data_IF_706659105142
#
_entry.id   IF_706659105142
#
_cell.length_a   1.000
_cell.length_b   1.000
_cell.length_c   1.000
_cell.angle_alpha   90.00
_cell.angle_beta   90.00
_cell.angle_gamma   90.00
#
_symmetry.space_group_name_H-M   'P 1'
#
loop_
_entity.id
_entity.type
_entity.pdbx_description
1 polymer ?
#
# COMPACT_ATOMS: atom_id res chain seq x y z
N UNK A 1 -60.00 -17.00 41.89
CA UNK A 1 -59.98 -15.45 41.22
C UNK A 1 -58.47 -14.80 40.88
N UNK A 2 -58.62 -14.33 39.00
CA UNK A 2 -57.97 -13.95 38.71
C UNK A 2 -57.84 -12.25 39.03
N UNK A 3 -57.18 -11.06 39.65
CA UNK A 3 -57.03 -9.98 39.57
C UNK A 3 -56.86 -9.54 38.56
N UNK A 4 -58.24 -8.97 37.97
CA UNK A 4 -57.78 -8.03 36.73
C UNK A 4 -57.12 -6.74 37.14
N UNK A 5 -56.55 -6.30 36.09
CA UNK A 5 -55.95 -4.78 36.69
C UNK A 5 -56.88 -3.64 36.27
N UNK A 6 -57.13 -2.94 36.71
CA UNK A 6 -58.36 -1.75 36.85
C UNK A 6 -57.97 -0.48 35.41
N UNK A 7 -58.84 -0.12 34.56
CA UNK A 7 -59.25 0.10 33.58
C UNK A 7 -57.99 1.44 33.62
N UNK A 8 -57.74 1.67 34.79
CA UNK A 8 -56.72 3.03 35.16
C UNK A 8 -55.27 2.90 34.87
N UNK A 9 -54.70 1.44 35.65
CA UNK A 9 -53.49 0.68 35.35
C UNK A 9 -53.44 0.79 33.60
N UNK A 10 -54.29 0.00 33.14
CA UNK A 10 -54.01 -0.05 31.76
C UNK A 10 -53.94 1.27 30.63
N UNK A 11 -54.82 2.16 31.11
CA UNK A 11 -54.20 3.61 30.67
C UNK A 11 -53.09 4.71 30.97
N UNK A 12 -53.27 4.07 32.47
CA UNK A 12 -51.30 4.67 32.38
C UNK A 12 -50.41 4.04 32.02
N UNK A 13 -50.41 2.55 31.61
CA UNK A 13 -49.10 2.16 30.81
C UNK A 13 -49.48 2.15 29.19
N UNK A 14 -50.39 2.11 28.94
CA UNK A 14 -50.56 3.32 27.51
C UNK A 14 -50.00 4.65 27.45
N UNK A 15 -50.42 5.05 28.00
CA UNK A 15 -50.10 6.62 28.45
C UNK A 15 -48.18 6.90 28.34
N UNK A 16 -47.76 5.44 29.24
CA UNK A 16 -46.00 6.29 29.45
C UNK A 16 -45.87 5.50 27.95
N UNK A 17 -45.74 3.90 27.30
CA UNK A 17 -45.94 4.16 25.98
C UNK A 17 -45.66 5.04 24.97
N UNK A 18 -46.98 5.91 24.87
CA UNK A 18 -47.32 6.69 24.07
C UNK A 18 -46.27 8.23 23.97
N UNK A 19 -45.80 8.21 25.42
CA UNK A 19 -44.93 9.32 25.75
C UNK A 19 -43.59 8.74 25.81
N UNK A 20 -42.91 7.89 25.79
CA UNK A 20 -41.54 7.21 25.31
C UNK A 20 -41.33 7.02 23.85
N UNK A 21 -42.76 6.82 23.80
CA UNK A 21 -42.47 6.24 21.79
C UNK A 21 -42.50 7.88 21.51
N UNK A 22 -42.96 9.16 21.75
CA UNK A 22 -43.10 10.55 21.25
C UNK A 22 -41.64 10.71 21.81
N UNK A 23 -41.18 10.72 22.84
CA UNK A 23 -39.72 11.19 23.24
C UNK A 23 -38.27 10.32 22.58
N UNK A 24 -38.53 9.26 22.53
CA UNK A 24 -37.53 8.74 21.25
C UNK A 24 -37.29 8.95 20.18
N UNK A 25 -39.01 9.58 19.30
CA UNK A 25 -38.86 9.93 17.96
C UNK A 25 -38.02 11.06 17.41
N UNK A 26 -38.13 12.10 18.66
CA UNK A 26 -37.78 13.53 18.81
C UNK A 26 -36.18 13.77 18.44
N UNK A 27 -35.60 12.86 19.33
CA UNK A 27 -34.03 12.77 19.05
C UNK A 27 -33.73 12.37 17.82
N UNK A 28 -34.78 11.41 17.54
CA UNK A 28 -33.78 10.86 15.98
C UNK A 28 -34.03 11.66 14.61
N UNK A 29 -35.28 12.88 15.15
CA UNK A 29 -35.88 13.37 13.79
C UNK A 29 -35.36 14.15 12.58
N UNK A 30 -34.52 14.99 14.05
CA UNK A 30 -33.79 16.18 12.96
C UNK A 30 -32.61 15.96 11.91
N UNK A 31 -31.99 14.28 11.66
CA UNK A 31 -31.11 14.59 10.32
C UNK A 31 -31.11 13.14 9.22
N UNK A 32 -32.72 12.47 9.28
CA UNK A 32 -32.88 11.33 7.92
C UNK A 32 -34.49 11.48 8.02
N UNK A 33 -35.09 12.24 6.93
CA UNK A 33 -36.45 12.74 6.99
C UNK A 33 -36.88 12.11 5.67
N UNK A 34 -36.61 11.20 4.85
CA UNK A 34 -37.43 10.20 4.01
C UNK A 34 -37.41 8.76 4.46
N UNK A 35 -36.32 7.99 4.70
CA UNK A 35 -36.03 6.97 5.02
C UNK A 35 -36.77 6.68 6.42
N UNK A 36 -36.94 7.49 7.20
CA UNK A 36 -37.36 7.57 8.68
C UNK A 36 -39.03 7.37 8.77
N UNK A 37 -39.27 8.45 7.85
CA UNK A 37 -41.00 8.58 7.30
C UNK A 37 -41.09 6.97 6.61
N UNK A 38 -40.62 6.67 6.04
CA UNK A 38 -40.88 5.17 5.50
C UNK A 38 -40.69 4.08 6.44
N UNK A 39 -40.05 4.22 7.01
CA UNK A 39 -40.11 3.27 8.43
C UNK A 39 -41.15 3.27 9.16
N UNK A 40 -41.54 4.76 9.60
CA UNK A 40 -42.32 4.74 10.60
C UNK A 40 -43.74 5.06 9.70
N UNK A 41 -43.96 4.74 8.47
CA UNK A 41 -45.25 4.63 7.63
C UNK A 41 -45.59 3.02 7.37
N UNK A 42 -44.40 2.57 7.49
CA UNK A 42 -44.49 1.31 7.40
C UNK A 42 -44.53 0.69 8.76
N UNK A 43 -43.94 1.12 9.89
CA UNK A 43 -44.75 0.81 10.90
C UNK A 43 -45.94 0.74 11.81
N UNK A 44 -46.26 1.93 11.36
CA UNK A 44 -48.34 3.02 11.58
C UNK A 44 -49.16 1.52 10.75
N UNK A 45 -48.64 1.55 9.31
CA UNK A 45 -49.47 0.35 8.26
C UNK A 45 -49.44 -1.00 8.82
N UNK A 46 -47.88 -1.49 8.82
CA UNK A 46 -47.86 -3.24 9.12
C UNK A 46 -48.18 -3.49 10.35
N UNK A 47 -47.70 -2.32 11.61
CA UNK A 47 -47.91 -3.33 12.93
C UNK A 47 -48.73 -2.32 13.58
N UNK A 48 -49.42 -1.15 13.97
CA UNK A 48 -50.05 -0.80 14.21
C UNK A 48 -52.13 -0.94 13.44
N UNK A 49 -52.03 -0.89 12.53
CA UNK A 49 -52.89 -1.49 11.88
C UNK A 49 -53.71 -3.16 11.94
N UNK A 50 -53.09 -3.99 12.09
CA UNK A 50 -53.63 -5.14 12.11
C UNK A 50 -53.97 -5.27 13.98
N UNK A 51 -53.26 -4.04 14.52
CA UNK A 51 -53.38 -4.36 16.12
C UNK A 51 -54.62 -4.01 16.66
N UNK A 52 -55.21 -3.64 15.65
CA UNK A 52 -56.75 -2.47 16.09
C UNK A 52 -57.85 -3.49 15.77
N UNK A 53 -57.67 -4.05 14.60
CA UNK A 53 -58.88 -5.65 13.47
C UNK A 53 -57.84 -6.54 14.06
N UNK A 54 -58.54 -7.72 14.80
CA UNK A 54 -57.82 -8.78 15.06
C UNK A 54 -58.62 -9.62 14.01
N UNK A 55 -59.08 -9.81 13.24
CA UNK A 55 -59.59 -11.24 11.98
C UNK A 55 -58.83 -12.27 12.66
N UNK A 56 -59.98 -13.49 13.06
CA UNK A 56 -59.37 -15.31 12.63
C UNK A 56 -58.57 -15.51 12.02
N UNK A 57 -57.93 -14.28 11.33
CA UNK A 57 -56.62 -14.98 10.39
C UNK A 57 -55.27 -13.78 10.45
N UNK A 58 -55.30 -13.18 11.64
CA UNK A 58 -54.18 -12.35 12.13
C UNK A 58 -52.63 -12.92 11.66
N UNK A 59 -52.49 -14.14 12.30
CA UNK A 59 -50.93 -15.03 12.08
C UNK A 59 -50.81 -15.35 11.09
N UNK A 60 -51.84 -15.72 10.01
CA UNK A 60 -51.70 -16.04 8.41
C UNK A 60 -51.11 -14.96 8.03
N UNK A 61 -51.86 -13.80 7.68
CA UNK A 61 -51.53 -12.69 7.16
C UNK A 61 -50.11 -12.02 7.28
N UNK A 62 -50.07 -12.25 8.67
CA UNK A 62 -48.57 -11.79 9.25
C UNK A 62 -47.31 -12.25 8.76
N UNK A 63 -47.36 -13.88 8.57
CA UNK A 63 -46.86 -14.74 8.35
C UNK A 63 -46.37 -14.96 6.86
N UNK A 64 -47.34 -14.74 6.21
CA UNK A 64 -47.75 -14.12 4.80
C UNK A 64 -46.38 -13.50 4.26
N UNK A 65 -46.68 -11.91 4.86
CA UNK A 65 -45.93 -10.61 4.31
C UNK A 65 -44.44 -11.22 4.75
N UNK A 66 -43.91 -12.01 5.60
CA UNK A 66 -42.70 -12.08 6.23
C UNK A 66 -41.93 -12.88 4.98
N UNK A 67 -42.91 -14.22 4.48
CA UNK A 67 -42.72 -15.38 3.47
C UNK A 67 -42.59 -14.13 2.35
N UNK A 68 -43.31 -13.67 1.95
CA UNK A 68 -43.11 -13.17 0.43
C UNK A 68 -42.21 -11.65 0.44
N UNK A 69 -41.55 -11.33 1.20
CA UNK A 69 -40.46 -10.57 1.60
C UNK A 69 -39.05 -11.25 1.56
N UNK A 70 -39.34 -12.37 1.60
CA UNK A 70 -38.06 -13.73 1.68
C UNK A 70 -37.20 -13.83 3.00
N UNK A 71 -37.99 -13.12 4.21
CA UNK A 71 -37.39 -13.08 5.44
C UNK A 71 -37.71 -14.34 6.01
N UNK A 72 -38.97 -14.98 5.97
CA UNK A 72 -39.15 -16.28 6.50
C UNK A 72 -39.40 -17.92 5.28
N UNK A 73 -38.92 -19.10 5.45
CA UNK A 73 -39.65 -20.16 4.57
C UNK A 73 -40.79 -20.30 4.91
N UNK A 74 -41.25 -21.04 4.02
CA UNK A 74 -42.77 -21.67 3.86
C UNK A 74 -42.70 -22.83 5.06
N UNK A 75 -41.40 -23.39 5.44
CA UNK A 75 -41.49 -24.46 6.58
C UNK A 75 -41.37 -23.44 7.86
N UNK A 76 -40.96 -22.42 7.92
CA UNK A 76 -40.97 -21.56 9.03
C UNK A 76 -41.92 -20.46 9.35
N UNK A 77 -42.96 -20.52 8.42
CA UNK A 77 -43.99 -20.41 8.55
C UNK A 77 -45.29 -21.59 9.40
N UNK A 78 -44.73 -22.57 8.70
CA UNK A 78 -45.48 -23.94 9.32
C UNK A 78 -45.48 -24.28 10.84
N UNK A 79 -44.07 -24.08 11.25
CA UNK A 79 -43.44 -23.90 12.32
C UNK A 79 -44.19 -23.07 13.40
N UNK A 80 -43.96 -21.44 12.82
CA UNK A 80 -44.28 -20.54 13.89
C UNK A 80 -46.09 -20.61 14.03
N UNK A 81 -46.26 -20.72 12.89
CA UNK A 81 -48.11 -20.98 13.25
C UNK A 81 -48.54 -21.25 13.60
N UNK A 82 -48.02 -22.57 14.59
CA UNK A 82 -48.24 -23.52 15.68
C UNK A 82 -48.41 -23.23 16.99
N UNK A 83 -47.51 -21.88 16.71
CA UNK A 83 -47.95 -20.88 17.98
C UNK A 83 -49.49 -20.47 18.31
N UNK A 84 -49.89 -20.05 17.43
CA UNK A 84 -51.56 -19.41 17.42
C UNK A 84 -52.28 -20.34 18.66
N UNK A 85 -51.96 -21.46 18.88
CA UNK A 85 -52.89 -22.63 19.58
C UNK A 85 -53.33 -22.88 20.89
N UNK A 86 -52.29 -21.54 21.33
CA UNK A 86 -52.25 -21.07 22.75
C UNK A 86 -53.62 -20.07 23.21
N UNK A 87 -54.12 -20.74 25.30
CA UNK A 87 -54.86 -20.09 25.28
C UNK A 87 -54.56 -18.17 25.41
N UNK A 88 -56.09 -17.94 25.50
CA UNK A 88 -55.94 -16.45 25.75
C UNK A 88 -55.73 -16.02 26.98
N UNK A 89 -54.74 -15.10 27.68
CA UNK A 89 -54.21 -13.66 26.60
C UNK A 89 -52.60 -14.38 26.16
N UNK A 90 -51.98 -15.51 26.11
CA UNK A 90 -50.96 -15.82 25.91
C UNK A 90 -50.35 -15.93 24.45
N UNK A 91 -51.17 -16.37 23.79
CA UNK A 91 -52.13 -16.24 22.02
C UNK A 91 -51.74 -15.14 21.43
N UNK A 92 -52.01 -13.65 22.24
CA UNK A 92 -51.91 -12.24 21.35
C UNK A 92 -50.25 -11.96 22.48
N UNK A 93 -49.89 -12.52 23.43
CA UNK A 93 -48.58 -11.88 23.63
C UNK A 93 -47.41 -12.36 22.63
N UNK A 94 -47.58 -14.27 22.59
CA UNK A 94 -46.79 -14.51 21.51
C UNK A 94 -46.92 -14.08 20.42
N UNK A 95 -47.96 -13.62 19.35
CA UNK A 95 -48.07 -13.02 18.18
C UNK A 95 -47.01 -11.60 18.22
N UNK A 96 -47.50 -10.50 19.59
CA UNK A 96 -46.89 -9.17 19.27
C UNK A 96 -44.92 -9.77 19.95
N UNK A 97 -44.80 -11.03 20.18
CA UNK A 97 -43.42 -10.86 20.40
C UNK A 97 -42.97 -11.88 19.18
N UNK A 98 -43.42 -12.74 18.49
CA UNK A 98 -43.26 -13.09 17.15
C UNK A 98 -43.25 -11.90 15.76
N UNK A 99 -44.31 -11.38 15.97
CA UNK A 99 -44.07 -9.99 14.98
C UNK A 99 -43.29 -8.95 15.18
N UNK A 100 -43.13 -8.46 16.38
CA UNK A 100 -41.58 -7.67 17.04
C UNK A 100 -40.29 -8.10 16.44
N UNK A 101 -39.88 -9.37 16.32
CA UNK A 101 -38.75 -10.31 15.88
C UNK A 101 -38.49 -10.68 14.71
N UNK A 102 -39.95 -10.62 14.38
CA UNK A 102 -39.68 -10.71 12.22
C UNK A 102 -39.30 -8.99 12.23
N UNK A 103 -40.45 -8.02 12.69
CA UNK A 103 -39.89 -6.94 12.25
C UNK A 103 -38.35 -6.29 12.54
N UNK A 104 -37.89 -6.42 13.84
CA UNK A 104 -36.34 -6.15 14.14
C UNK A 104 -35.53 -6.96 13.00
N UNK A 105 -36.04 -7.96 12.49
CA UNK A 105 -35.18 -8.86 11.85
C UNK A 105 -35.33 -8.04 10.32
N UNK A 106 -36.64 -7.68 9.93
CA UNK A 106 -36.59 -6.98 8.34
C UNK A 106 -35.62 -5.69 8.36
N UNK A 107 -35.74 -4.93 9.53
CA UNK A 107 -34.97 -3.46 9.65
C UNK A 107 -33.93 -3.91 9.75
N UNK A 108 -33.39 -5.21 10.39
CA UNK A 108 -31.88 -5.27 9.90
C UNK A 108 -31.68 -5.73 8.56
N UNK A 109 -32.29 -6.65 8.27
CA UNK A 109 -31.76 -7.06 6.55
C UNK A 109 -31.98 -5.63 5.49
N UNK A 110 -32.35 -4.68 5.89
CA UNK A 110 -32.90 -4.02 5.18
C UNK A 110 -32.39 -2.48 5.28
N UNK A 111 -31.45 -2.32 6.42
CA UNK A 111 -31.29 -1.09 6.93
C UNK A 111 -29.55 -0.95 6.43
N UNK A 112 -29.20 -2.28 6.40
CA UNK A 112 -27.81 -2.98 5.94
C UNK A 112 -27.50 -1.63 5.22
N UNK A 113 -27.82 -0.99 3.91
CA UNK A 113 -27.39 -0.59 2.91
C UNK A 113 -27.51 1.20 2.92
N UNK A 114 -28.36 1.20 3.75
CA UNK A 114 -28.74 2.80 4.47
C UNK A 114 -27.67 3.12 5.45
N UNK A 115 -27.50 2.07 6.41
CA UNK A 115 -26.59 1.97 7.42
C UNK A 115 -24.58 2.45 6.80
N UNK A 116 -24.69 1.14 5.66
CA UNK A 116 -23.41 1.60 5.07
C UNK A 116 -23.46 3.09 4.63
N UNK A 117 -24.09 3.50 3.74
CA UNK A 117 -24.20 5.13 3.40
C UNK A 117 -23.90 5.75 4.20
N UNK A 118 -24.55 5.68 6.07
CA UNK A 118 -24.52 6.63 6.62
C UNK A 118 -23.06 6.47 7.36
N UNK A 119 -22.33 5.77 7.55
CA UNK A 119 -20.76 4.96 7.91
C UNK A 119 -20.08 5.62 6.82
N UNK A 120 -20.41 5.27 5.43
CA UNK A 120 -19.41 5.95 4.73
C UNK A 120 -19.41 7.93 4.68
N UNK A 121 -20.87 8.38 4.47
CA UNK A 121 -21.16 10.15 4.41
C UNK A 121 -20.14 10.38 6.05
N UNK A 122 -20.10 9.51 7.32
CA UNK A 122 -19.47 10.20 8.50
C UNK A 122 -18.26 10.19 7.80
N UNK A 123 -17.62 8.40 7.65
CA UNK A 123 -16.11 8.51 7.38
C UNK A 123 -15.58 9.26 6.64
N UNK A 124 -16.17 9.72 5.54
CA UNK A 124 -16.10 11.12 4.44
C UNK A 124 -15.95 12.11 5.04
N UNK A 125 -16.87 12.77 6.17
CA UNK A 125 -16.44 13.83 6.70
C UNK A 125 -15.64 13.92 7.79
N UNK A 126 -15.12 13.06 9.14
CA UNK A 126 -14.43 12.57 9.66
C UNK A 126 -13.26 12.74 9.15
N UNK A 127 -12.83 11.83 8.02
CA UNK A 127 -11.78 11.33 7.96
C UNK A 127 -10.84 10.77 8.77
N UNK A 128 -11.58 9.73 9.44
CA UNK A 128 -10.61 9.40 10.70
C UNK A 128 -9.58 8.34 10.15
N UNK A 129 -9.52 8.09 9.13
CA UNK A 129 -8.21 7.31 8.87
C UNK A 129 -7.20 7.96 8.05
N UNK A 130 -6.14 7.75 8.80
CA UNK A 130 -4.47 8.63 7.96
C UNK A 130 -3.80 7.42 6.97
N UNK A 131 -3.19 7.83 5.98
CA UNK A 131 -2.68 7.48 5.23
C UNK A 131 -1.59 6.31 6.45
N UNK A 132 -1.19 5.15 5.71
CA UNK A 132 0.31 4.08 5.43
C UNK A 132 0.96 4.94 5.52
N UNK A 133 2.21 4.93 6.15
CA UNK A 133 3.50 5.22 5.94
C UNK A 133 4.54 5.43 5.25
N UNK A 134 4.35 3.97 4.28
CA UNK A 134 4.74 3.40 2.97
C UNK A 134 4.02 4.49 1.80
N UNK A 135 2.98 4.31 2.13
CA UNK A 135 2.07 5.12 0.91
C UNK A 135 2.14 6.85 0.71
N UNK A 136 2.44 7.57 2.61
CA UNK A 136 2.97 9.27 2.13
C UNK A 136 4.28 9.44 2.18
N UNK A 137 5.30 8.68 2.38
CA UNK A 137 6.76 9.11 2.11
C UNK A 137 6.84 9.65 0.96
N UNK A 138 6.42 8.64 0.28
CA UNK A 138 7.15 9.22 -1.02
C UNK A 138 6.90 10.22 -1.86
N UNK A 139 5.32 11.02 -1.09
CA UNK A 139 5.09 12.08 -1.71
C UNK A 139 6.19 13.61 -1.06
N UNK A 140 6.61 12.90 0.19
CA UNK A 140 7.65 13.85 0.28
C UNK A 140 8.90 14.10 -0.40
N UNK A 141 9.39 13.29 -1.01
CA UNK A 141 10.45 13.51 -2.28
C UNK A 141 9.85 13.76 -3.64
N UNK A 142 9.02 13.45 -4.39
CA UNK A 142 8.60 13.80 -5.38
C UNK A 142 7.95 15.18 -5.38
N UNK A 143 7.68 15.56 -3.99
CA UNK A 143 7.43 17.19 -3.56
C UNK A 143 7.83 17.53 -2.51
N UNK A 144 8.55 18.15 -2.52
CA UNK A 144 9.74 18.67 -0.84
C UNK A 144 8.37 19.33 -0.46
N UNK A 145 7.90 20.53 -1.29
CA UNK A 145 7.22 21.56 -0.49
C UNK A 145 5.51 21.01 0.21
N UNK A 146 5.77 19.81 0.06
CA UNK A 146 5.01 18.98 0.87
C UNK A 146 5.06 18.17 1.98
N UNK A 147 6.41 18.30 2.02
CA UNK A 147 7.35 17.86 3.60
C UNK A 147 6.43 17.77 4.91
N UNK A 148 6.12 19.46 5.42
CA UNK A 148 5.97 19.53 6.36
C UNK A 148 4.12 19.39 6.17
N UNK A 149 3.08 19.08 5.39
CA UNK A 149 2.16 18.16 5.58
C UNK A 149 2.30 16.71 5.82
N UNK A 150 3.57 16.03 5.13
CA UNK A 150 3.82 14.96 5.68
C UNK A 150 3.80 14.08 6.80
N UNK A 151 4.89 14.80 7.60
CA UNK A 151 5.39 15.22 9.10
C UNK A 151 4.04 15.57 9.99
N UNK A 152 3.13 16.28 9.57
CA UNK A 152 2.30 16.39 10.43
C UNK A 152 0.84 15.19 10.09
N UNK A 153 0.93 14.78 8.98
CA UNK A 153 0.67 13.02 9.36
C UNK A 153 1.01 12.11 10.03
N UNK A 154 1.78 12.34 9.53
CA UNK A 154 2.83 10.69 10.61
C UNK A 154 2.64 11.39 12.24
N UNK A 155 2.96 12.63 12.23
CA UNK A 155 2.67 12.73 13.64
C UNK A 155 1.50 12.59 14.29
N UNK A 156 0.50 12.55 13.59
CA UNK A 156 -0.91 12.27 13.82
C UNK A 156 -0.97 10.81 13.93
N UNK A 157 -0.29 9.84 13.18
CA UNK A 157 -0.51 8.75 13.15
C UNK A 157 0.61 7.72 14.74
N UNK A 158 1.20 8.93 15.35
CA UNK A 158 1.85 8.50 16.69
C UNK A 158 3.12 8.46 16.45
N UNK A 159 4.10 8.92 15.57
CA UNK A 159 5.27 9.07 15.22
C UNK A 159 5.91 10.41 16.03
N UNK A 160 7.04 9.83 16.82
CA UNK A 160 7.94 11.16 17.40
C UNK A 160 8.90 11.80 16.43
N UNK A 161 8.94 13.16 16.21
CA UNK A 161 10.22 13.50 15.69
C UNK A 161 11.57 13.39 14.76
N UNK A 162 11.81 12.56 16.46
CA UNK A 162 13.25 11.36 15.45
C UNK A 162 12.83 10.47 14.69
N UNK A 163 11.91 9.39 15.55
CA UNK A 163 11.53 8.24 14.33
C UNK A 163 11.02 8.71 12.81
N UNK A 164 10.17 10.04 12.91
CA UNK A 164 10.17 10.33 11.28
C UNK A 164 11.12 11.00 11.00
N UNK A 165 12.35 11.63 11.24
CA UNK A 165 13.33 11.19 10.65
C UNK A 165 14.00 10.31 10.64
N UNK A 166 14.22 9.36 10.91
CA UNK A 166 14.36 8.21 10.91
C UNK A 166 13.57 7.30 9.56
N UNK A 167 12.26 7.69 9.64
CA UNK A 167 11.53 7.55 8.39
C UNK A 167 12.26 8.41 7.43
N UNK A 168 12.78 9.50 7.00
CA UNK A 168 12.70 10.42 6.36
C UNK A 168 14.22 9.68 5.61
N UNK A 169 15.21 9.14 6.71
CA UNK A 169 16.93 8.53 6.42
C UNK A 169 16.60 7.52 5.63
N UNK A 170 15.75 6.52 6.38
CA UNK A 170 15.57 5.19 5.84
C UNK A 170 14.84 4.98 4.42
N UNK A 171 13.95 6.32 3.99
CA UNK A 171 13.49 6.31 2.44
C UNK A 171 14.32 7.17 1.57
N UNK A 172 15.70 7.48 1.47
CA UNK A 172 16.58 8.38 0.71
C UNK A 172 16.83 7.09 -0.21
N UNK A 173 17.24 7.51 -1.62
CA UNK A 173 17.47 6.90 -2.76
C UNK A 173 19.52 6.75 -2.17
N UNK A 174 19.79 6.23 -1.90
CA UNK A 174 21.19 6.26 -1.64
C UNK A 174 21.54 5.28 -3.71
N UNK A 175 23.39 5.86 -3.57
CA UNK A 175 23.86 5.70 -4.80
C UNK A 175 24.05 3.63 -4.93
N UNK A 176 24.23 3.10 -6.16
CA UNK A 176 24.56 1.97 -6.32
C UNK A 176 26.02 2.01 -5.92
N UNK A 177 26.36 0.90 -6.01
CA UNK A 177 28.26 0.64 -5.59
C UNK A 177 28.49 0.91 -7.44
N UNK A 178 28.13 0.65 -8.01
CA UNK A 178 28.71 1.32 -9.54
C UNK A 178 28.46 2.20 -10.05
N UNK A 179 27.44 2.91 -9.61
CA UNK A 179 27.72 4.24 -9.75
C UNK A 179 28.75 5.29 -8.66
N UNK A 180 29.05 4.63 -7.61
CA UNK A 180 29.62 5.08 -6.85
C UNK A 180 31.51 4.82 -7.24
N UNK A 181 31.43 4.00 -8.00
CA UNK A 181 32.70 3.17 -8.41
C UNK A 181 33.04 4.70 -9.71
N UNK A 182 31.97 4.83 -10.32
CA UNK A 182 32.00 5.78 -11.73
C UNK A 182 32.37 6.91 -11.62
N UNK A 183 31.51 7.36 -10.49
CA UNK A 183 31.65 8.92 -10.27
C UNK A 183 32.70 9.30 -9.71
N UNK A 184 33.62 8.09 -8.78
CA UNK A 184 35.35 8.32 -8.37
C UNK A 184 36.18 8.14 -9.24
N UNK A 185 36.22 7.08 -10.27
CA UNK A 185 36.80 6.84 -11.45
C UNK A 185 36.55 8.24 -12.38
N UNK A 186 35.57 9.08 -12.57
CA UNK A 186 35.86 10.01 -13.45
C UNK A 186 35.99 11.52 -12.43
N UNK A 187 36.69 11.19 -10.98
CA UNK A 187 36.75 12.26 -9.90
C UNK A 187 35.77 13.48 -9.75
N UNK A 188 34.77 13.27 -9.83
CA UNK A 188 33.23 13.59 -9.30
C UNK A 188 33.54 12.86 -8.28
N UNK A 189 33.59 12.27 -7.24
CA UNK A 189 33.72 11.96 -6.33
C UNK A 189 35.23 11.62 -5.68
N UNK A 190 35.39 12.70 -4.49
CA UNK A 190 36.67 12.60 -3.39
C UNK A 190 37.20 11.45 -2.46
N UNK A 191 38.31 10.90 -2.73
CA UNK A 191 38.10 9.64 -1.63
C UNK A 191 36.87 9.63 -0.16
N UNK A 192 37.30 10.37 0.41
CA UNK A 192 36.18 10.92 1.28
C UNK A 192 34.71 10.59 1.00
N UNK A 193 34.22 11.30 0.19
CA UNK A 193 33.15 11.11 -0.55
C UNK A 193 32.59 9.78 -1.24
N UNK A 194 33.19 9.14 -1.89
CA UNK A 194 33.27 7.83 -2.19
C UNK A 194 33.29 6.84 -0.56
N UNK A 195 34.03 7.01 0.19
CA UNK A 195 34.15 5.60 1.42
C UNK A 195 32.73 6.38 2.26
N UNK A 196 32.46 7.22 2.30
CA UNK A 196 30.99 8.16 3.06
C UNK A 196 29.93 7.70 2.01
N UNK A 197 29.91 7.15 0.39
CA UNK A 197 28.86 6.73 0.12
C UNK A 197 28.87 5.30 0.05
N UNK A 198 29.48 4.91 0.00
CA UNK A 198 29.88 3.16 0.41
C UNK A 198 29.58 2.83 1.90
N UNK A 199 29.75 3.66 2.74
CA UNK A 199 29.12 3.19 3.76
C UNK A 199 27.78 3.57 4.13
N UNK A 200 27.02 4.24 3.34
CA UNK A 200 25.81 4.33 3.39
C UNK A 200 24.91 2.66 2.25
N UNK A 201 25.87 2.29 1.61
CA UNK A 201 25.69 0.84 1.41
C UNK A 201 25.29 -0.35 2.08
N UNK A 202 26.32 -0.11 3.53
CA UNK A 202 26.58 -0.72 4.82
C UNK A 202 28.11 -1.30 4.54
N UNK A 203 28.74 -1.26 3.59
CA UNK A 203 29.58 -1.45 3.46
C UNK A 203 31.19 -0.93 4.62
N UNK A 204 31.96 -1.75 5.59
CA UNK A 204 33.07 -1.25 6.17
C UNK A 204 34.21 -0.71 5.47
N UNK A 205 34.85 0.44 6.24
CA UNK A 205 36.32 0.68 5.31
C UNK A 205 37.61 0.00 4.64
N UNK A 206 37.22 -1.15 5.93
CA UNK A 206 37.89 -2.31 5.06
C UNK A 206 37.79 -2.89 3.45
N UNK A 207 36.39 -3.39 3.50
CA UNK A 207 35.61 -3.85 2.90
C UNK A 207 36.10 -3.11 1.10
N UNK A 208 35.23 -1.44 1.71
CA UNK A 208 35.63 -0.50 0.56
C UNK A 208 37.26 -0.19 0.26
N UNK A 209 38.13 -0.66 0.93
CA UNK A 209 39.51 -0.37 0.64
C UNK A 209 40.00 -2.04 -0.45
N UNK A 210 39.06 -2.67 -0.28
CA UNK A 210 39.33 -4.18 -1.02
C UNK A 210 38.29 -4.14 -2.27
N UNK A 211 37.23 -3.12 -2.34
CA UNK A 211 36.20 -3.24 -3.41
C UNK A 211 37.22 -2.62 -4.18
N UNK A 212 37.76 -1.64 -4.04
CA UNK A 212 38.59 -0.34 -4.76
C UNK A 212 39.57 -1.32 -5.71
N UNK A 213 40.65 -1.97 -5.09
CA UNK A 213 41.58 -2.75 -6.20
C UNK A 213 40.52 -3.34 -7.28
N UNK A 214 39.71 -3.65 -6.96
CA UNK A 214 38.72 -4.96 -8.25
C UNK A 214 38.57 -3.51 -9.77
N UNK A 215 37.92 -1.93 -9.00
CA UNK A 215 37.81 -0.97 -9.59
C UNK A 215 38.45 -0.73 -10.89
N UNK A 216 40.07 -0.62 -10.62
CA UNK A 216 41.03 -0.86 -11.46
C UNK A 216 40.74 -1.76 -12.48
N UNK A 217 41.14 -1.74 -13.93
CA UNK A 217 41.25 -2.73 -14.50
C UNK A 217 42.34 -3.40 -14.84
N UNK A 218 42.52 -4.54 -14.58
CA UNK A 218 43.21 -5.68 -15.35
C UNK A 218 42.80 -6.35 -16.47
N UNK A 219 43.85 -6.20 -17.55
CA UNK A 219 43.09 -7.13 -19.01
C UNK A 219 42.47 -8.12 -18.83
N UNK A 220 42.07 -8.56 -19.62
CA UNK A 220 41.84 -10.36 -19.75
C UNK A 220 42.98 -10.74 -20.11
N UNK A 221 43.15 -12.17 -19.66
CA UNK A 221 44.10 -13.18 -20.33
C UNK A 221 44.93 -12.81 -21.50
N UNK A 222 43.81 -13.19 -22.47
CA UNK A 222 44.06 -12.64 -24.05
C UNK A 222 44.33 -11.80 -24.36
N UNK A 223 44.05 -10.58 -23.89
CA UNK A 223 44.70 -9.82 -23.92
C UNK A 223 46.25 -9.35 -23.53
N UNK A 224 46.58 -10.07 -22.14
CA UNK A 224 47.97 -9.63 -21.97
C UNK A 224 48.38 -10.52 -23.26
N UNK A 225 48.21 -11.78 -22.95
CA UNK A 225 48.70 -13.24 -23.72
C UNK A 225 49.06 -12.54 -25.65
N UNK A 226 48.21 -11.21 -26.21
CA UNK A 226 48.51 -10.71 -26.92
C UNK A 226 49.66 -9.36 -26.97
N UNK A 227 49.43 -8.47 -25.47
CA UNK A 227 50.51 -8.01 -25.16
C UNK A 227 52.13 -8.63 -25.33
N UNK A 228 51.96 -9.79 -24.80
CA UNK A 228 53.26 -10.63 -24.81
C UNK A 228 53.63 -10.89 -25.80
N UNK A 229 53.20 -11.62 -27.23
CA UNK A 229 53.39 -11.55 -28.54
C UNK A 229 53.88 -10.21 -29.23
N UNK A 230 53.56 -9.44 -28.85
CA UNK A 230 53.71 -8.13 -29.21
C UNK A 230 54.77 -7.34 -28.72
N UNK A 231 55.51 -8.10 -27.93
CA UNK A 231 56.40 -7.69 -27.02
C UNK A 231 56.68 -6.26 -26.26
N UNK A 232 55.17 -5.88 -25.60
CA UNK A 232 54.82 -4.79 -24.88
C UNK A 232 55.29 -4.75 -24.01
N UNK A 233 55.68 -5.98 -23.17
CA UNK A 233 56.83 -5.91 -21.63
C UNK A 233 57.76 -6.24 -21.58
N UNK A 234 58.66 -6.01 -23.08
CA UNK A 234 60.06 -6.19 -23.39
C UNK A 234 60.80 -4.70 -23.41
N UNK A 235 61.50 -4.02 -22.48
CA UNK A 235 62.19 -2.83 -22.41
C UNK A 235 62.88 -2.20 -23.74
N UNK A 236 63.93 -3.40 -24.46
CA UNK A 236 64.91 -3.42 -24.96
C UNK A 236 63.92 -3.39 -26.31
N UNK A 237 62.68 -4.01 -26.84
CA UNK A 237 62.26 -4.06 -28.26
C UNK A 237 61.16 -2.99 -27.56
N UNK A 238 60.44 -2.53 -27.02
CA UNK A 238 59.67 -1.28 -26.82
C UNK A 238 60.45 -0.16 -27.65
N UNK A 239 61.96 0.18 -26.84
CA UNK A 239 62.61 1.17 -27.03
C UNK A 239 63.17 1.11 -28.55
N UNK A 240 63.27 -0.12 -29.13
CA UNK A 240 63.95 -0.40 -30.56
C UNK A 240 63.31 -0.11 -31.20
N UNK A 241 62.01 -0.62 -30.95
CA UNK A 241 60.69 -0.31 -32.25
C UNK A 241 59.94 0.53 -31.84
N UNK A 242 60.24 1.71 -31.37
CA UNK A 242 59.23 2.45 -30.81
C UNK A 242 57.57 2.47 -30.56
N UNK A 243 57.55 1.25 -29.79
CA UNK A 243 56.33 0.93 -29.43
C UNK A 243 55.59 1.66 -28.38
N UNK A 244 55.96 2.86 -28.12
CA UNK A 244 55.49 3.70 -26.76
C UNK A 244 55.22 4.89 -27.50
N UNK A 245 55.98 5.15 -28.78
CA UNK A 245 55.97 6.76 -29.55
C UNK A 245 54.47 6.95 -30.14
N UNK A 246 54.45 8.34 -29.91
CA UNK A 246 52.69 8.60 -30.84
C UNK A 246 51.39 8.28 -29.79
N UNK A 247 52.10 7.94 -28.78
CA UNK A 247 51.14 7.68 -27.51
C UNK A 247 49.91 8.72 -27.24
N UNK A 248 48.50 8.66 -27.70
CA UNK A 248 47.34 9.23 -28.19
C UNK A 248 47.08 9.88 -26.42
N UNK A 249 47.99 10.92 -25.57
CA UNK A 249 48.06 11.68 -24.18
C UNK A 249 46.65 12.26 -24.39
N UNK A 250 46.31 12.90 -24.71
CA UNK A 250 44.90 13.34 -24.40
C UNK A 250 43.66 12.67 -24.68
N UNK A 251 44.00 11.36 -24.94
CA UNK A 251 42.95 10.51 -24.66
C UNK A 251 43.08 9.74 -23.41
N UNK A 252 43.82 9.31 -22.81
CA UNK A 252 44.57 8.93 -21.73
C UNK A 252 44.00 9.43 -20.28
N UNK A 253 43.21 10.67 -20.22
CA UNK A 253 41.80 10.87 -19.45
C UNK A 253 40.85 9.87 -19.31
N UNK A 254 40.66 9.47 -20.59
CA UNK A 254 38.71 8.73 -20.77
C UNK A 254 39.48 6.82 -20.63
N UNK A 255 40.66 6.47 -20.94
CA UNK A 255 41.17 5.11 -20.33
C UNK A 255 41.37 5.36 -18.75
N UNK A 256 41.58 6.59 -18.58
CA UNK A 256 41.67 5.89 -16.88
C UNK A 256 40.43 6.49 -15.99
N UNK A 257 39.72 7.15 -16.54
CA UNK A 257 38.48 7.35 -16.35
C UNK A 257 37.62 5.92 -16.28
N UNK A 258 37.75 5.15 -17.19
CA UNK A 258 37.31 3.61 -17.34
C UNK A 258 38.15 2.79 -16.14
N UNK A 259 38.99 2.86 -15.66
CA UNK A 259 39.73 2.66 -14.58
C UNK A 259 41.17 1.62 -15.27
N UNK A 260 41.50 2.25 -16.25
CA UNK A 260 42.85 1.39 -17.18
C UNK A 260 43.77 2.23 -16.32
N UNK A 261 44.76 1.87 -15.72
CA UNK A 261 45.84 2.25 -15.22
C UNK A 261 46.64 3.05 -16.24
N UNK A 262 47.68 3.79 -16.49
CA UNK A 262 48.52 4.36 -16.95
C UNK A 262 49.58 3.66 -17.37
N UNK A 263 49.78 2.40 -16.56
CA UNK A 263 50.61 1.40 -16.93
C UNK A 263 50.14 0.42 -18.08
N UNK A 264 48.96 0.10 -17.74
CA UNK A 264 47.96 -0.66 -18.87
C UNK A 264 47.78 -0.28 -20.07
N UNK A 265 47.33 1.55 -20.12
CA UNK A 265 47.22 2.14 -21.34
C UNK A 265 48.11 2.18 -22.40
N UNK A 266 49.87 2.29 -21.49
CA UNK A 266 50.79 1.52 -22.17
C UNK A 266 51.38 0.46 -23.11
N UNK A 267 50.37 -0.69 -22.16
CA UNK A 267 50.66 -1.95 -22.70
C UNK A 267 49.79 -2.38 -23.57
N UNK A 268 48.13 -1.66 -23.61
CA UNK A 268 47.78 -1.90 -24.93
C UNK A 268 48.18 -0.89 -26.46
N UNK A 269 48.45 0.03 -25.71
CA UNK A 269 49.58 0.62 -26.98
C UNK A 269 50.78 0.21 -27.37
N UNK A 270 52.07 -0.71 -27.08
CA UNK A 270 52.29 -1.13 -27.24
C UNK A 270 52.18 -2.19 -28.55
N UNK A 271 51.19 -2.84 -27.63
CA UNK A 271 50.88 -4.28 -28.54
C UNK A 271 49.65 -3.81 -29.79
N UNK A 272 49.10 -2.38 -29.73
CA UNK A 272 48.53 -1.91 -31.10
C UNK A 272 49.34 -2.24 -32.27
N UNK A 273 50.11 -1.92 -32.26
CA UNK A 273 51.24 -2.02 -33.67
C UNK A 273 51.36 -3.57 -34.18
N UNK A 274 50.77 -3.83 -35.44
CA UNK A 274 50.65 -4.94 -35.98
C UNK A 274 52.08 -4.98 -37.06
N UNK A 275 52.96 -5.98 -36.26
CA UNK A 275 54.48 -6.25 -37.13
C UNK A 275 54.07 -6.67 -38.17
N UNK A 276 54.64 -6.57 -39.78
CA UNK A 276 55.05 -6.79 -40.87
C UNK A 276 54.98 -8.90 -40.69
N UNK A 277 54.37 -9.28 -41.28
CA UNK A 277 54.59 -10.84 -41.85
C UNK A 277 55.69 -11.08 -42.48
N UNK A 278 55.86 -12.20 -41.93
CA UNK A 278 57.50 -12.51 -42.68
C UNK A 278 57.35 -12.56 -44.17
N UNK A 279 56.12 -12.84 -44.62
CA UNK A 279 56.09 -12.57 -46.32
C UNK A 279 56.22 -11.19 -46.47
N UNK A 280 55.49 -10.11 -46.04
CA UNK A 280 55.59 -8.55 -45.80
C UNK A 280 56.76 -7.95 -46.09
N UNK A 281 57.71 -8.64 -45.28
CA UNK A 281 59.23 -8.12 -44.68
C UNK A 281 60.14 -8.73 -45.97
N UNK A 282 60.13 -9.73 -45.99
CA UNK A 282 60.47 -10.45 -47.66
C UNK A 282 59.95 -9.49 -48.92
N UNK A 283 58.38 -9.08 -49.13
CA UNK A 283 58.40 -8.26 -50.37
C UNK A 283 59.11 -7.03 -50.08
N UNK A 284 59.22 -6.21 -48.63
CA UNK A 284 59.52 -4.85 -48.40
C UNK A 284 61.11 -5.18 -48.96
N UNK A 285 62.34 -6.26 -48.23
CA UNK A 285 63.54 -5.99 -48.60
C UNK A 285 63.85 -5.99 -50.22
N UNK A 286 63.00 -6.91 -51.25
CA UNK A 286 62.88 -7.25 -52.51
C UNK A 286 63.00 -5.91 -53.46
N UNK A 287 61.48 -4.89 -52.88
CA UNK A 287 61.37 -4.21 -53.51
C UNK A 287 61.83 -2.50 -53.36
N UNK A 288 63.26 -2.94 -52.79
CA UNK A 288 64.44 -1.80 -52.06
C UNK A 288 65.55 -1.42 -53.25
#
# INVERSE_FOLDING_TARGET
MPLEPSQEEAEAVLGVLNKTIADATDVIWTKSTESFRYLAEQFAEKLLKPFMEMPENSWNHMLDYYVGIGLLSAGDKANIIKLKDFAQPFEMVIYLVTQMKLFTGYLSATSDPAVMKMQQNIAKLMRPQLPYVSEIMGAAFVAPEKTGEVREILARSGYSEDTIDLLFLSNYRVYEEFQVQQLWLRKELSDAKMYERMRELGYTDTRIGELVKLWVIIPQVQDILTMVAHEAFEPDAVQQMGLEDEFPSEQAEWLTKQGLSPFWQMKYWAAHWDQPSIQMGFEMFHRG
#
